data_IF_000844292041
#
_entry.id   IF_000844292041
#
_cell.length_a   1.000
_cell.length_b   1.000
_cell.length_c   1.000
_cell.angle_alpha   90.00
_cell.angle_beta   90.00
_cell.angle_gamma   90.00
#
_symmetry.space_group_name_H-M   'P 1'
#
loop_
_entity.id
_entity.type
_entity.pdbx_description
1 polymer ?
#
# COMPACT_ATOMS: atom_id res chain seq x y z
N UNK A 1 -5.74 -3.26 34.79
CA UNK A 1 -5.41 -2.58 33.12
C UNK A 1 -5.88 -3.57 32.49
N UNK A 2 -6.82 -3.33 31.33
CA UNK A 2 -7.33 -4.43 30.32
C UNK A 2 -5.89 -4.32 29.23
N UNK A 3 -5.28 -5.70 29.07
CA UNK A 3 -4.47 -5.62 28.45
C UNK A 3 -4.49 -4.72 26.77
N UNK A 4 -3.83 -4.15 26.32
CA UNK A 4 -4.33 -3.48 25.29
C UNK A 4 -3.89 -4.47 24.23
N UNK A 5 -5.22 -4.84 23.25
CA UNK A 5 -4.65 -5.62 21.86
C UNK A 5 -3.45 -5.04 20.94
N UNK A 6 -2.52 -6.06 20.66
CA UNK A 6 -1.38 -5.91 20.49
C UNK A 6 -1.09 -4.54 19.20
N UNK A 7 -2.18 -4.91 18.43
CA UNK A 7 -2.29 -3.45 17.76
C UNK A 7 -2.46 -2.45 18.06
N UNK A 8 -3.15 -2.17 19.11
CA UNK A 8 -3.39 -0.85 19.66
C UNK A 8 -1.94 0.12 19.74
N UNK A 9 -0.58 -0.56 20.18
CA UNK A 9 0.32 -0.21 20.48
C UNK A 9 1.49 0.11 19.09
N UNK A 10 0.83 -0.74 18.24
CA UNK A 10 1.50 -0.07 17.03
C UNK A 10 0.75 0.53 15.95
N UNK A 11 -0.29 0.79 16.55
CA UNK A 11 -1.30 1.90 15.54
C UNK A 11 -0.64 3.37 15.07
N UNK A 12 0.59 3.93 16.24
CA UNK A 12 1.21 5.30 15.79
C UNK A 12 2.31 5.06 14.48
N UNK A 13 3.02 3.96 14.79
CA UNK A 13 3.94 3.53 13.84
C UNK A 13 3.47 3.32 12.17
N UNK A 14 2.21 2.58 12.62
CA UNK A 14 1.54 2.13 10.82
C UNK A 14 1.18 3.82 10.76
N UNK A 15 0.25 5.01 11.35
CA UNK A 15 0.26 6.12 11.37
C UNK A 15 1.30 6.86 10.27
N UNK A 16 2.16 7.13 11.13
CA UNK A 16 3.70 7.54 10.80
C UNK A 16 4.25 6.89 9.55
N UNK A 17 4.19 5.59 9.01
CA UNK A 17 4.35 5.03 7.77
C UNK A 17 3.54 5.64 6.92
N UNK A 18 1.99 5.25 7.02
CA UNK A 18 1.02 5.60 5.84
C UNK A 18 1.44 7.29 5.94
N UNK A 19 1.59 8.17 6.58
CA UNK A 19 2.06 9.46 6.55
C UNK A 19 3.21 9.95 5.39
N UNK A 20 4.25 8.93 5.79
CA UNK A 20 5.07 8.89 5.17
C UNK A 20 5.36 8.71 3.48
N UNK A 21 4.81 7.68 3.46
CA UNK A 21 4.48 6.65 1.98
C UNK A 21 3.45 7.91 1.19
N UNK A 22 2.70 7.87 1.86
CA UNK A 22 1.79 9.55 1.15
C UNK A 22 3.09 10.23 1.13
N UNK A 23 3.27 11.15 1.43
CA UNK A 23 4.17 12.58 1.34
C UNK A 23 4.86 11.77 -0.12
N UNK A 24 5.63 10.85 0.57
CA UNK A 24 6.89 10.09 -0.72
C UNK A 24 6.03 9.78 -2.16
N UNK A 25 4.92 9.51 -2.17
CA UNK A 25 4.38 8.83 -3.37
C UNK A 25 3.57 10.21 -3.90
N UNK A 26 3.13 11.15 -3.08
CA UNK A 26 2.87 12.69 -3.84
C UNK A 26 3.95 13.49 -4.16
N UNK A 27 4.41 13.24 -2.92
CA UNK A 27 5.89 14.22 -3.76
C UNK A 27 6.49 14.25 -5.07
N UNK A 28 6.00 13.09 -5.87
CA UNK A 28 6.48 13.26 -7.45
C UNK A 28 5.97 13.57 -8.35
N UNK A 29 5.14 14.19 -7.53
CA UNK A 29 4.32 15.28 -8.54
C UNK A 29 4.58 16.91 -8.37
N UNK A 30 5.33 16.87 -7.42
CA UNK A 30 6.39 18.26 -7.31
C UNK A 30 7.64 18.14 -7.50
N UNK A 31 8.17 17.07 -7.25
CA UNK A 31 9.99 16.70 -7.25
C UNK A 31 10.37 16.20 -8.75
N UNK A 32 10.69 17.16 -9.26
CA UNK A 32 11.64 16.20 -10.40
C UNK A 32 12.84 16.23 -10.06
N UNK A 33 13.24 14.73 -10.06
CA UNK A 33 14.71 14.56 -9.72
C UNK A 33 15.08 13.18 -10.44
N UNK A 34 14.36 12.72 -10.77
CA UNK A 34 14.79 11.33 -11.64
C UNK A 34 13.91 10.34 -12.58
N UNK A 35 13.97 9.81 -13.80
CA UNK A 35 13.29 9.17 -14.24
C UNK A 35 12.54 8.15 -12.97
N UNK A 36 13.60 7.32 -12.34
CA UNK A 36 13.00 6.55 -10.98
C UNK A 36 12.03 7.10 -10.63
N UNK A 37 12.11 8.23 -10.06
CA UNK A 37 11.40 9.16 -9.09
C UNK A 37 10.54 9.49 -9.83
N UNK A 38 9.71 9.71 -11.17
CA UNK A 38 8.37 9.69 -11.09
C UNK A 38 8.00 8.81 -11.76
N UNK A 39 8.95 7.66 -12.47
CA UNK A 39 8.28 6.38 -12.64
C UNK A 39 7.78 4.93 -11.98
N UNK A 40 8.45 5.41 -10.51
CA UNK A 40 8.26 3.77 -9.91
C UNK A 40 7.89 4.58 -8.57
N UNK A 41 8.15 5.49 -7.99
CA UNK A 41 7.77 5.53 -6.76
C UNK A 41 6.71 5.67 -6.15
N UNK A 42 5.64 6.30 -7.17
CA UNK A 42 4.21 6.22 -6.49
C UNK A 42 3.82 4.79 -6.64
N UNK A 43 4.69 4.15 -7.76
CA UNK A 43 3.96 2.51 -7.73
C UNK A 43 4.57 1.75 -6.82
N UNK A 44 5.40 1.84 -5.93
CA UNK A 44 6.06 1.79 -4.73
C UNK A 44 4.77 1.96 -3.47
N UNK A 45 4.95 3.09 -3.91
CA UNK A 45 4.50 3.59 -2.39
C UNK A 45 2.62 3.66 -2.17
N UNK A 46 2.30 3.73 -3.40
CA UNK A 46 0.55 4.18 -4.15
C UNK A 46 0.19 2.70 -3.43
N UNK A 47 0.60 1.55 -3.72
CA UNK A 47 -0.23 0.01 -3.02
C UNK A 47 -0.24 0.30 -1.32
N UNK A 48 1.50 0.40 -1.07
CA UNK A 48 1.37 0.59 0.23
C UNK A 48 0.78 1.12 1.51
N UNK A 49 0.70 2.47 1.37
CA UNK A 49 -0.18 3.48 1.99
C UNK A 49 -1.80 2.98 1.69
N UNK A 50 -2.15 2.61 0.50
CA UNK A 50 -3.32 2.05 0.40
C UNK A 50 -3.71 1.09 0.87
N UNK A 51 -2.85 -0.02 1.55
CA UNK A 51 -2.74 -1.42 2.32
C UNK A 51 -3.31 -1.07 3.34
N UNK A 52 -2.22 0.40 3.93
CA UNK A 52 -2.33 0.12 5.72
C UNK A 52 -3.44 1.23 5.54
N UNK A 53 -3.67 2.06 4.69
CA UNK A 53 -5.54 3.10 5.14
C UNK A 53 -6.74 1.90 5.19
N UNK A 54 -7.06 0.91 3.96
CA UNK A 54 -7.78 -0.40 4.27
C UNK A 54 -7.65 -0.91 5.07
N UNK A 55 -6.82 -1.92 5.87
CA UNK A 55 -6.72 -2.49 6.72
C UNK A 55 -7.02 -1.57 8.04
N UNK A 56 -7.11 -0.48 8.15
CA UNK A 56 -7.22 0.24 9.18
C UNK A 56 -6.06 0.35 10.35
N UNK A 57 -4.56 0.09 10.07
CA UNK A 57 -3.51 -0.05 11.02
C UNK A 57 -3.49 0.75 11.35
N UNK A 58 -3.74 2.12 11.07
CA UNK A 58 -3.19 3.97 11.41
C UNK A 58 -4.05 4.50 12.93
N UNK A 59 -5.10 3.04 13.56
CA UNK A 59 -6.08 3.58 14.10
C UNK A 59 -6.06 2.35 15.05
N UNK A 60 -6.46 2.45 16.62
CA UNK A 60 -7.25 1.83 17.46
C UNK A 60 -8.78 1.59 17.01
N UNK A 61 -9.56 2.72 16.57
CA UNK A 61 -11.20 2.46 16.39
C UNK A 61 -11.21 1.67 15.28
N UNK A 62 -10.09 0.05 14.77
CA UNK A 62 -10.08 -0.46 13.43
C UNK A 62 -11.47 -1.31 13.50
N UNK A 63 -12.11 -1.79 14.89
CA UNK A 63 -13.28 -3.05 14.70
C UNK A 63 -14.47 -2.49 14.10
N UNK A 64 -14.43 -2.97 12.57
CA UNK A 64 -15.53 -2.60 12.37
C UNK A 64 -16.05 -3.30 10.86
N UNK A 65 -17.25 -2.95 10.15
CA UNK A 65 -17.46 -4.35 9.19
C UNK A 65 -16.25 -3.83 7.95
N UNK A 66 -15.32 -2.79 7.71
CA UNK A 66 -14.76 -2.48 6.30
C UNK A 66 -13.52 -3.60 6.75
N UNK A 67 -12.88 -3.24 8.51
CA UNK A 67 -11.44 -3.97 8.39
C UNK A 67 -11.73 -5.25 8.32
N UNK A 68 -12.72 -5.64 8.54
CA UNK A 68 -13.47 -7.56 8.68
C UNK A 68 -13.43 -7.71 7.20
N UNK A 69 -13.78 -7.29 6.59
CA UNK A 69 -13.84 -7.67 5.49
C UNK A 69 -12.28 -7.68 4.60
N UNK A 70 -11.31 -6.55 4.65
CA UNK A 70 -10.10 -6.43 4.84
C UNK A 70 -9.11 -6.66 5.39
N UNK A 71 -9.42 -7.94 5.72
CA UNK A 71 -8.05 -8.88 6.18
C UNK A 71 -6.78 -9.00 5.06
N UNK A 72 -5.68 -8.82 6.48
CA UNK A 72 -4.30 -8.78 5.38
C UNK A 72 -4.26 -9.64 4.17
N UNK A 73 -4.66 -11.13 3.72
CA UNK A 73 -4.63 -11.80 2.88
C UNK A 73 -5.90 -11.14 1.88
N UNK A 74 -6.65 -10.48 1.83
CA UNK A 74 -7.51 -10.36 1.05
C UNK A 74 -7.10 -9.11 0.63
N UNK A 75 -7.22 -8.01 1.60
CA UNK A 75 -6.47 -7.29 0.96
C UNK A 75 -5.09 -6.72 -0.12
N UNK A 76 -3.79 -7.81 0.30
CA UNK A 76 -3.09 -8.09 -0.34
C UNK A 76 -3.34 -8.20 -1.98
N UNK A 77 -4.27 -9.48 -1.64
CA UNK A 77 -4.84 -9.85 -3.17
C UNK A 77 -5.54 -9.38 -4.05
N UNK A 78 -6.19 -8.00 -3.83
CA UNK A 78 -7.55 -6.88 -4.39
C UNK A 78 -6.30 -6.47 -4.85
N UNK A 79 -5.09 -5.56 -4.30
CA UNK A 79 -4.16 -4.84 -4.45
C UNK A 79 -3.22 -4.84 -5.71
N UNK A 80 -2.78 -6.48 -5.58
CA UNK A 80 -2.20 -7.05 -6.58
C UNK A 80 -3.26 -7.28 -7.39
N UNK A 81 -4.07 -7.88 -7.68
CA UNK A 81 -4.97 -8.02 -8.72
C UNK A 81 -5.61 -6.49 -9.27
N UNK A 82 -5.51 -5.55 -8.77
CA UNK A 82 -5.99 -4.02 -8.81
C UNK A 82 -4.90 -3.42 -10.20
N UNK A 83 -3.80 -3.54 -9.04
CA UNK A 83 -2.53 -2.53 -9.77
C UNK A 83 -1.75 -3.95 -11.52
N UNK A 84 -2.05 -5.68 -11.19
CA UNK A 84 -1.63 -5.91 -12.24
C UNK A 84 -2.94 -6.00 -13.62
N UNK A 85 -3.58 -5.54 -13.19
CA UNK A 85 -5.10 -5.60 -13.89
C UNK A 85 -4.75 -3.95 -14.48
N UNK A 86 -4.40 -3.18 -14.03
CA UNK A 86 -4.28 -1.42 -14.52
C UNK A 86 -2.88 -1.67 -15.30
N UNK A 87 -1.94 -2.66 -14.88
CA UNK A 87 -0.71 -2.67 -16.26
C UNK A 87 -0.96 -3.24 -17.33
N UNK A 88 -1.92 -4.59 -16.89
CA UNK A 88 -2.61 -5.47 -18.04
C UNK A 88 -3.84 -4.90 -19.31
N UNK A 89 -4.39 -4.03 -18.69
CA UNK A 89 -4.52 -3.24 -19.28
C UNK A 89 -3.57 -1.71 -20.13
N UNK A 90 -2.58 -1.29 -19.74
CA UNK A 90 -0.93 -0.48 -20.56
C UNK A 90 -1.17 -1.44 -21.45
N UNK A 91 -0.55 -2.37 -20.82
CA UNK A 91 -0.10 -3.81 -22.28
C UNK A 91 -0.63 -3.72 -23.48
N UNK A 92 -2.60 -3.72 -22.98
CA UNK A 92 -3.36 -3.55 -24.59
C UNK A 92 -3.76 -2.38 -25.04
N UNK A 93 -3.16 -1.59 -24.41
CA UNK A 93 -3.22 0.03 -24.78
C UNK A 93 -4.90 1.00 -24.33
N UNK A 94 -5.16 0.11 -23.78
CA UNK A 94 -6.59 0.27 -22.96
C UNK A 94 -6.94 1.83 -22.69
N UNK A 95 -5.78 2.56 -22.51
CA UNK A 95 -6.03 3.95 -22.38
C UNK A 95 -4.27 4.35 -22.81
N UNK A 96 -4.46 5.82 -22.75
CA UNK A 96 -3.13 6.15 -22.79
C UNK A 96 -1.91 6.44 -21.66
N UNK A 97 -1.46 5.45 -21.70
CA UNK A 97 -0.03 5.34 -20.92
C UNK A 97 1.55 4.26 -21.62
N UNK A 98 2.12 4.46 -20.67
CA UNK A 98 3.10 3.64 -21.45
C UNK A 98 3.59 2.19 -20.21
N UNK A 99 3.34 1.05 -20.86
CA UNK A 99 3.42 0.02 -20.13
C UNK A 99 5.10 -0.26 -19.96
N UNK A 100 5.57 -0.53 -18.53
CA UNK A 100 6.78 -0.95 -18.20
C UNK A 100 6.69 -2.18 -17.17
N UNK A 101 7.12 -3.61 -17.74
CA UNK A 101 7.21 -4.41 -16.94
C UNK A 101 7.59 -4.50 -15.45
N UNK A 102 8.56 -3.61 -15.98
CA UNK A 102 9.10 -2.89 -13.98
C UNK A 102 8.27 -2.87 -12.75
N UNK A 103 7.19 -2.29 -13.14
CA UNK A 103 5.93 -1.96 -12.47
C UNK A 103 5.39 -3.00 -11.50
N UNK A 104 5.07 -4.52 -12.17
CA UNK A 104 5.20 -5.45 -11.56
C UNK A 104 5.89 -5.28 -9.99
N UNK A 105 7.34 -4.89 -10.26
CA UNK A 105 8.07 -5.30 -9.24
C UNK A 105 7.88 -4.06 -8.17
N UNK A 106 7.76 -2.90 -8.99
CA UNK A 106 7.29 -1.62 -7.98
C UNK A 106 6.26 -1.86 -7.26
N UNK A 107 5.58 -2.47 -7.42
CA UNK A 107 4.06 -2.69 -6.98
C UNK A 107 4.49 -3.61 -5.67
N UNK A 108 5.21 -4.77 -5.55
CA UNK A 108 5.54 -5.94 -4.76
C UNK A 108 6.84 -5.20 -3.64
N UNK A 109 7.37 -4.34 -4.61
CA UNK A 109 8.59 -4.36 -3.68
C UNK A 109 8.28 -3.44 -2.09
N UNK A 110 7.22 -2.94 -1.61
CA UNK A 110 6.97 -2.50 -0.54
C UNK A 110 5.80 -3.16 0.36
N UNK A 111 4.69 -3.25 -0.74
CA UNK A 111 3.43 -4.15 -0.51
C UNK A 111 3.34 -5.55 0.29
N UNK A 112 4.31 -6.36 -0.43
CA UNK A 112 4.71 -7.64 0.31
C UNK A 112 5.24 -7.47 1.43
N UNK A 113 6.73 -6.32 1.74
CA UNK A 113 7.11 -6.58 3.11
C UNK A 113 6.32 -5.68 4.36
N UNK A 114 4.89 -5.38 4.09
CA UNK A 114 4.06 -4.64 4.19
C UNK A 114 2.95 -5.24 5.01
N UNK A 115 2.36 -6.70 3.65
CA UNK A 115 1.87 -7.81 4.68
C UNK A 115 2.24 -8.71 5.50
N UNK A 116 3.12 -8.82 5.34
CA UNK A 116 4.32 -10.22 5.72
C UNK A 116 4.35 -9.44 7.31
N UNK A 117 4.51 -8.01 7.42
CA UNK A 117 4.60 -7.36 8.43
C UNK A 117 3.32 -7.49 9.30
N UNK A 118 1.87 -6.72 9.39
CA UNK A 118 0.85 -6.85 9.49
C UNK A 118 0.27 -8.56 9.84
N UNK A 119 0.82 -9.07 9.38
CA UNK A 119 0.27 -10.86 9.21
C UNK A 119 1.50 -11.11 10.79
N UNK A 120 2.95 -10.85 11.02
CA UNK A 120 3.51 -11.27 12.07
C UNK A 120 3.06 -10.42 13.27
N UNK A 121 2.47 -9.42 13.33
CA UNK A 121 2.39 -8.42 14.38
C UNK A 121 0.94 -8.53 14.78
N UNK A 122 0.30 -9.35 13.79
CA UNK A 122 -1.31 -9.69 14.51
C UNK A 122 -2.59 -8.96 14.37
N UNK A 123 -3.20 -8.61 13.37
CA UNK A 123 -4.35 -7.66 13.67
C UNK A 123 -5.46 -8.23 13.21
#
# INVERSE_FOLDING_TARGET
>A
MKDKPTHDAHAPYWAAGFVLLCGTGLSTIWIDSSAFWHGYVLDITGPAWNYILFRGLYTTKAENRWTKFFTARKTLLIFLFVCFTIEGMQYFNFYASTYDPWDFLAYIALLIPLYILDEHIGF
#
